data_IF_012720303636
#
_entry.id   IF_012720303636
#
_cell.length_a   1.000
_cell.length_b   1.000
_cell.length_c   1.000
_cell.angle_alpha   90.00
_cell.angle_beta   90.00
_cell.angle_gamma   90.00
#
_symmetry.space_group_name_H-M   'P 1'
#
loop_
_entity.id
_entity.type
_entity.pdbx_description
1 polymer ?
#
# COMPACT_ATOMS: atom_id res chain seq x y z
N UNK A 1 -43.36 63.31 52.16
CA UNK A 1 -41.96 62.73 52.39
C UNK A 1 -42.08 61.15 52.78
N UNK A 2 -41.78 60.54 52.06
CA UNK A 2 -41.45 58.92 52.36
C UNK A 2 -41.00 57.70 50.87
N UNK A 3 -39.99 57.56 50.37
CA UNK A 3 -39.13 56.63 49.63
C UNK A 3 -40.00 55.62 49.24
N UNK A 4 -39.65 55.36 47.81
CA UNK A 4 -39.55 54.08 47.22
C UNK A 4 -38.67 53.13 48.27
N UNK A 5 -39.13 51.41 48.38
CA UNK A 5 -38.26 50.74 47.95
C UNK A 5 -38.96 49.65 47.12
N UNK A 6 -39.03 49.39 46.07
CA UNK A 6 -39.46 48.13 45.20
C UNK A 6 -38.14 47.64 45.54
N UNK A 7 -38.10 46.26 46.54
CA UNK A 7 -37.29 45.34 46.52
C UNK A 7 -37.43 44.35 45.10
N UNK A 8 -36.28 44.63 44.52
CA UNK A 8 -35.87 44.43 42.75
C UNK A 8 -35.73 42.65 43.17
N UNK A 9 -36.32 42.08 42.72
CA UNK A 9 -35.83 40.49 42.68
C UNK A 9 -34.52 40.46 42.15
N UNK A 10 -33.43 40.24 43.28
CA UNK A 10 -32.18 39.91 42.72
C UNK A 10 -32.37 38.52 43.57
N UNK A 11 -33.22 37.79 42.88
CA UNK A 11 -32.92 36.06 42.95
C UNK A 11 -31.69 35.94 42.22
N UNK A 12 -30.89 36.04 42.73
CA UNK A 12 -29.84 35.95 41.88
C UNK A 12 -29.87 34.54 40.67
N UNK A 13 -29.46 34.84 39.98
CA UNK A 13 -29.39 34.51 38.60
C UNK A 13 -28.43 33.35 38.14
N UNK A 14 -28.25 32.40 39.19
CA UNK A 14 -27.23 30.89 38.95
C UNK A 14 -28.31 30.38 38.07
N UNK A 15 -29.30 30.24 37.31
CA UNK A 15 -30.11 29.65 36.33
C UNK A 15 -29.29 29.48 34.94
N UNK A 16 -28.71 31.39 34.81
CA UNK A 16 -27.81 31.69 33.41
C UNK A 16 -26.34 30.72 33.82
N UNK A 17 -26.12 31.00 35.16
CA UNK A 17 -25.05 30.70 34.93
C UNK A 17 -24.70 28.84 35.20
N UNK A 18 -25.32 28.69 35.84
CA UNK A 18 -26.13 26.63 35.20
C UNK A 18 -25.84 26.41 33.53
N UNK A 19 -26.70 27.07 32.92
CA UNK A 19 -27.12 26.72 31.73
C UNK A 19 -25.36 27.05 30.88
N UNK A 20 -24.66 28.15 31.04
CA UNK A 20 -23.69 28.19 30.63
C UNK A 20 -22.54 27.38 31.16
N UNK A 21 -22.38 26.71 32.14
CA UNK A 21 -21.34 26.08 31.70
C UNK A 21 -21.78 24.63 32.33
N UNK A 22 -23.33 24.18 32.13
CA UNK A 22 -23.80 23.26 31.13
C UNK A 22 -23.51 22.38 29.63
N UNK A 23 -23.90 24.35 28.53
CA UNK A 23 -23.05 24.45 27.99
C UNK A 23 -21.85 23.90 26.93
N UNK A 24 -20.96 24.62 28.03
CA UNK A 24 -19.65 24.75 27.57
C UNK A 24 -18.86 22.82 28.03
N UNK A 25 -19.42 22.30 29.01
CA UNK A 25 -19.18 20.87 29.48
C UNK A 25 -19.82 19.77 28.54
N UNK A 26 -20.84 20.49 28.05
CA UNK A 26 -21.48 18.95 26.92
C UNK A 26 -20.71 19.27 25.23
N UNK A 27 -20.18 20.55 25.23
CA UNK A 27 -19.64 21.04 24.12
C UNK A 27 -18.18 20.63 24.04
N UNK A 28 -17.30 20.72 24.92
CA UNK A 28 -16.06 20.11 25.62
C UNK A 28 -16.10 18.87 24.74
N UNK A 29 -16.89 18.24 25.97
CA UNK A 29 -17.38 16.41 25.45
C UNK A 29 -17.54 15.98 23.99
N UNK A 30 -18.48 16.86 23.29
CA UNK A 30 -18.80 16.62 22.06
C UNK A 30 -17.33 16.94 21.25
N UNK A 31 -17.36 17.81 21.48
CA UNK A 31 -15.51 18.57 20.69
C UNK A 31 -14.26 17.32 21.01
N UNK A 32 -14.09 16.48 22.19
CA UNK A 32 -13.23 15.57 22.80
C UNK A 32 -14.13 14.09 21.63
N UNK A 33 -15.23 14.06 22.01
CA UNK A 33 -15.83 12.93 21.07
C UNK A 33 -16.04 12.71 19.81
N UNK A 34 -15.74 14.32 19.20
CA UNK A 34 -15.56 14.23 17.57
C UNK A 34 -13.96 14.02 17.08
N UNK A 35 -13.13 14.43 17.95
CA UNK A 35 -11.78 14.14 17.50
C UNK A 35 -11.31 12.66 17.43
N UNK A 36 -12.11 12.26 18.90
CA UNK A 36 -11.77 10.68 18.80
C UNK A 36 -12.42 9.81 17.97
N UNK A 37 -13.61 10.04 17.37
CA UNK A 37 -13.89 9.14 15.85
C UNK A 37 -13.12 9.75 14.32
N UNK A 38 -13.20 10.37 14.73
CA UNK A 38 -12.17 11.31 13.13
C UNK A 38 -10.86 10.34 13.38
N UNK A 39 -10.09 10.45 14.72
CA UNK A 39 -8.93 9.61 14.40
C UNK A 39 -9.16 7.92 14.46
N UNK A 40 -10.52 7.46 15.05
CA UNK A 40 -10.48 6.38 14.69
C UNK A 40 -10.96 6.05 12.80
N UNK A 41 -11.68 6.61 12.05
CA UNK A 41 -12.04 6.75 11.24
C UNK A 41 -10.35 6.89 10.50
N UNK A 42 -9.74 7.62 10.97
CA UNK A 42 -8.12 7.76 10.18
C UNK A 42 -7.34 6.25 10.34
N UNK A 43 -7.42 5.95 11.56
CA UNK A 43 -6.48 4.53 11.74
C UNK A 43 -7.61 3.55 10.68
N UNK A 44 -8.98 3.49 10.66
CA UNK A 44 -9.25 2.34 10.06
C UNK A 44 -8.91 2.50 8.26
N UNK A 45 -9.14 4.12 7.79
CA UNK A 45 -8.79 4.27 6.49
C UNK A 45 -7.33 3.57 6.38
N UNK A 46 -6.23 4.01 6.81
CA UNK A 46 -4.91 3.00 6.68
C UNK A 46 -5.10 1.85 6.65
N UNK A 47 -5.34 1.20 7.80
CA UNK A 47 -5.23 -0.40 7.89
C UNK A 47 -6.13 -0.77 6.77
N UNK A 48 -7.02 -0.22 5.75
CA UNK A 48 -7.67 -0.89 4.51
C UNK A 48 -6.90 -0.33 3.40
N UNK A 49 -6.17 0.38 3.35
CA UNK A 49 -5.06 1.35 2.50
C UNK A 49 -4.56 0.15 2.00
N UNK A 50 -3.62 -0.26 3.49
CA UNK A 50 -2.07 -1.25 3.95
C UNK A 50 -3.07 -2.50 3.34
N UNK A 51 -4.49 -2.94 3.52
CA UNK A 51 -4.98 -4.37 3.43
C UNK A 51 -4.85 -4.47 2.12
N UNK A 52 -5.63 -3.44 1.21
CA UNK A 52 -5.79 -3.35 -0.63
C UNK A 52 -4.49 -3.70 -1.07
N UNK A 53 -3.43 -3.10 -0.13
CA UNK A 53 -2.04 -2.82 -0.98
C UNK A 53 -0.94 -4.17 -1.13
N UNK A 54 -1.16 -4.84 0.18
CA UNK A 54 -0.73 -6.44 0.71
C UNK A 54 -2.03 -6.75 -0.40
N UNK A 55 -3.08 -6.76 -0.77
CA UNK A 55 -3.72 -7.57 -1.45
C UNK A 55 -3.48 -7.37 -2.96
N UNK A 56 -3.10 -6.19 -3.41
CA UNK A 56 -2.74 -5.51 -5.24
C UNK A 56 -1.37 -6.60 -5.16
N UNK A 57 -0.43 -6.34 -4.30
CA UNK A 57 0.92 -6.87 -4.30
C UNK A 57 0.98 -8.54 -4.48
N UNK A 58 -0.04 -9.53 -3.66
CA UNK A 58 0.09 -10.74 -3.95
C UNK A 58 -0.53 -11.21 -5.17
N UNK A 59 -1.67 -10.35 -5.65
CA UNK A 59 -1.92 -10.72 -7.28
C UNK A 59 -1.26 -10.53 -8.39
N UNK A 60 -0.42 -8.85 -8.50
CA UNK A 60 0.32 -8.47 -9.21
C UNK A 60 1.42 -9.38 -9.12
N UNK A 61 2.05 -10.01 -8.15
CA UNK A 61 3.74 -10.92 -7.87
C UNK A 61 2.80 -12.01 -8.12
N UNK A 62 1.66 -12.56 -8.07
CA UNK A 62 1.40 -14.02 -8.38
C UNK A 62 1.19 -14.03 -10.13
N UNK A 63 0.67 -13.07 -10.43
CA UNK A 63 1.00 -13.23 -12.11
C UNK A 63 1.82 -13.27 -12.80
N UNK A 64 2.94 -12.42 -12.17
CA UNK A 64 4.59 -11.99 -12.86
C UNK A 64 5.01 -13.63 -12.33
N UNK A 65 4.95 -14.44 -11.31
CA UNK A 65 5.24 -15.71 -10.79
C UNK A 65 4.82 -16.71 -12.12
N UNK A 66 3.26 -16.75 -12.13
CA UNK A 66 2.88 -17.37 -13.21
C UNK A 66 3.51 -17.18 -14.71
N UNK A 67 3.85 -16.08 -15.00
CA UNK A 67 4.53 -15.65 -16.36
C UNK A 67 5.85 -16.18 -16.49
N UNK A 68 6.16 -15.78 -15.56
CA UNK A 68 7.91 -16.41 -15.43
C UNK A 68 8.05 -18.07 -15.64
N UNK A 69 6.80 -18.57 -14.68
CA UNK A 69 6.61 -19.80 -14.98
C UNK A 69 6.38 -20.57 -16.26
N UNK A 70 5.53 -20.39 -17.13
CA UNK A 70 4.98 -20.12 -18.37
C UNK A 70 6.58 -19.87 -19.69
N UNK A 71 7.09 -19.04 -19.42
CA UNK A 71 7.95 -18.75 -20.30
C UNK A 71 9.30 -20.04 -19.68
N UNK A 72 9.72 -19.95 -18.67
CA UNK A 72 10.51 -21.46 -18.15
C UNK A 72 10.10 -22.39 -18.99
N UNK A 73 8.59 -23.40 -18.56
CA UNK A 73 7.91 -24.12 -19.28
C UNK A 73 7.54 -23.88 -20.80
N UNK A 74 7.93 -23.19 -22.01
CA UNK A 74 7.93 -22.88 -22.68
C UNK A 74 8.65 -22.99 -23.44
N UNK A 75 10.06 -22.53 -22.86
CA UNK A 75 11.48 -22.65 -23.00
C UNK A 75 12.11 -24.22 -22.71
N UNK A 76 11.44 -25.07 -21.95
CA UNK A 76 11.64 -26.35 -21.57
C UNK A 76 11.09 -27.09 -22.50
N UNK A 77 9.93 -27.35 -22.98
CA UNK A 77 9.19 -27.69 -24.00
C UNK A 77 10.16 -27.60 -25.71
N UNK A 78 10.03 -26.64 -25.52
CA UNK A 78 10.54 -25.87 -27.35
C UNK A 78 12.03 -26.44 -26.95
N UNK A 79 12.82 -26.48 -26.20
CA UNK A 79 14.15 -27.31 -26.07
C UNK A 79 14.54 -28.89 -26.27
N UNK A 80 12.73 -29.76 -25.48
CA UNK A 80 13.28 -31.11 -25.46
C UNK A 80 12.94 -31.53 -26.71
N UNK A 81 11.97 -30.78 -27.54
CA UNK A 81 11.57 -30.70 -28.84
C UNK A 81 12.59 -30.89 -29.81
N UNK A 82 13.64 -30.47 -29.48
CA UNK A 82 14.95 -30.28 -30.53
C UNK A 82 14.60 -28.77 -31.21
N UNK A 83 13.60 -27.56 -30.71
CA UNK A 83 13.70 -26.46 -31.34
C UNK A 83 14.54 -25.75 -30.47
N UNK A 84 14.51 -24.51 -31.35
CA UNK A 84 15.50 -23.09 -29.84
C UNK A 84 14.51 -22.23 -30.24
N UNK A 85 14.08 -21.74 -28.53
CA UNK A 85 13.52 -20.47 -28.75
C UNK A 85 14.33 -19.31 -29.13
N UNK A 86 14.34 -17.99 -29.68
CA UNK A 86 14.83 -17.43 -30.23
C UNK A 86 15.03 -16.34 -29.48
N UNK A 87 13.55 -15.89 -29.09
CA UNK A 87 12.93 -14.51 -27.94
C UNK A 87 12.03 -14.70 -27.48
N UNK A 88 11.35 -14.83 -25.81
CA UNK A 88 10.37 -14.42 -25.61
C UNK A 88 10.47 -12.92 -25.30
N UNK A 89 9.44 -12.44 -25.33
CA UNK A 89 9.05 -10.68 -24.41
C UNK A 89 7.28 -10.81 -24.18
N UNK A 90 7.81 -10.51 -22.95
CA UNK A 90 6.54 -10.08 -21.99
C UNK A 90 6.10 -8.60 -21.95
N UNK A 91 5.15 -7.63 -21.69
CA UNK A 91 5.10 -6.96 -21.15
C UNK A 91 4.18 -7.02 -19.76
N UNK A 92 5.19 -6.47 -18.70
CA UNK A 92 4.83 -6.47 -17.80
C UNK A 92 4.05 -5.12 -17.06
N UNK A 93 2.59 -5.14 -17.17
CA UNK A 93 1.69 -3.75 -16.75
C UNK A 93 1.70 -3.91 -15.16
N UNK A 94 1.81 -2.79 -14.48
CA UNK A 94 2.25 -2.64 -13.65
C UNK A 94 1.55 -1.15 -13.30
N UNK A 95 0.86 -1.03 -12.50
CA UNK A 95 0.14 0.54 -11.77
C UNK A 95 1.32 1.73 -11.39
N UNK A 96 0.97 2.86 -11.80
CA UNK A 96 1.81 3.54 -10.96
C UNK A 96 2.16 4.44 -9.82
N UNK A 97 1.01 3.50 -9.15
CA UNK A 97 0.90 3.50 -7.54
C UNK A 97 -0.38 2.31 -7.62
N UNK A 98 -0.01 2.02 -6.10
CA UNK A 98 -0.70 1.03 -5.62
C UNK A 98 -1.46 1.74 -4.13
N UNK A 99 -2.62 1.82 -3.53
CA UNK A 99 -3.60 2.94 -2.98
C UNK A 99 -2.97 4.35 -2.46
N UNK A 100 -2.12 4.57 -3.91
CA UNK A 100 -1.66 6.11 -3.74
C UNK A 100 -0.62 6.04 -2.85
N UNK A 101 0.05 4.98 -3.02
CA UNK A 101 1.58 5.21 -2.74
C UNK A 101 2.66 4.51 -3.71
N UNK A 102 3.83 4.96 -3.89
CA UNK A 102 4.69 4.52 -4.73
C UNK A 102 5.26 3.32 -3.65
N UNK A 103 5.75 2.29 -5.00
CA UNK A 103 6.53 1.33 -4.16
C UNK A 103 7.85 0.67 -4.96
N UNK A 104 8.09 -0.32 -4.63
CA UNK A 104 9.01 -1.18 -5.80
C UNK A 104 9.07 -2.53 -5.63
N UNK A 105 9.33 -3.10 -6.77
CA UNK A 105 9.44 -4.28 -7.28
C UNK A 105 10.46 -5.23 -6.92
N UNK A 106 11.07 -6.43 -6.32
CA UNK A 106 12.69 -6.62 -6.26
C UNK A 106 12.47 -7.97 -6.80
N UNK A 107 13.07 -8.48 -7.68
CA UNK A 107 13.29 -9.72 -7.96
C UNK A 107 14.54 -10.59 -7.48
N UNK A 108 14.25 -11.40 -6.73
CA UNK A 108 16.16 -12.06 -6.36
C UNK A 108 16.05 -13.52 -6.62
N UNK A 109 17.38 -14.25 -7.15
CA UNK A 109 17.39 -15.55 -7.36
C UNK A 109 17.69 -16.27 -6.26
N UNK A 110 18.42 -15.82 -5.22
CA UNK A 110 18.60 -16.40 -3.68
C UNK A 110 18.24 -15.80 -2.42
N UNK A 111 17.11 -16.16 -2.02
CA UNK A 111 15.51 -17.19 -2.37
C UNK A 111 15.19 -16.33 -3.60
N UNK A 112 14.62 -17.37 -4.50
CA UNK A 112 13.98 -17.36 -5.99
C UNK A 112 12.37 -16.42 -5.25
N UNK A 113 12.26 -15.00 -5.08
CA UNK A 113 11.33 -14.26 -4.63
C UNK A 113 11.40 -13.29 -5.22
N UNK A 114 9.71 -12.18 -5.84
CA UNK A 114 9.40 -11.09 -6.22
C UNK A 114 8.96 -10.55 -4.91
N UNK A 115 10.03 -9.39 -4.53
CA UNK A 115 9.49 -8.65 -3.29
C UNK A 115 9.00 -7.37 -3.92
N UNK A 116 7.53 -7.00 -3.04
CA UNK A 116 6.98 -5.55 -3.19
C UNK A 116 6.95 -5.22 -1.90
N UNK A 117 7.56 -3.85 -2.09
CA UNK A 117 7.57 -2.64 -0.69
C UNK A 117 7.01 -1.84 -1.43
N UNK A 118 6.10 -1.64 -0.32
CA UNK A 118 5.80 0.44 -0.27
C UNK A 118 6.60 1.11 0.13
N UNK A 119 6.71 2.37 0.51
CA UNK A 119 7.40 3.42 0.19
C UNK A 119 8.79 2.71 -0.80
N UNK A 120 8.84 3.54 -1.25
CA UNK A 120 9.30 3.61 -2.67
C UNK A 120 10.72 4.75 -1.54
N UNK A 121 11.85 4.17 -1.35
CA UNK A 121 13.16 5.08 -0.53
C UNK A 121 12.70 6.08 0.65
N UNK A 122 12.27 6.00 1.23
CA UNK A 122 13.19 6.34 2.40
C UNK A 122 13.77 5.47 3.70
N UNK A 123 15.26 6.45 3.62
CA UNK A 123 15.88 5.65 4.33
C UNK A 123 15.73 5.77 6.33
N UNK A 124 14.52 6.23 6.28
CA UNK A 124 13.94 6.62 7.53
C UNK A 124 13.08 6.03 8.15
N UNK A 125 13.15 4.55 7.85
CA UNK A 125 12.23 3.26 8.32
C UNK A 125 11.02 4.17 9.37
N UNK A 126 10.03 4.21 9.04
CA UNK A 126 9.00 5.13 9.10
C UNK A 126 8.06 5.22 8.84
N UNK A 127 7.09 4.04 9.50
CA UNK A 127 5.50 3.57 9.28
C UNK A 127 5.43 2.77 8.42
N UNK A 128 4.51 1.66 8.91
CA UNK A 128 3.97 0.26 7.99
C UNK A 128 4.33 0.52 6.71
N UNK A 129 5.35 -0.13 6.17
CA UNK A 129 6.09 -0.49 5.14
C UNK A 129 5.75 -2.11 4.96
N UNK A 130 4.19 -1.87 3.93
CA UNK A 130 4.07 -3.03 3.39
C UNK A 130 4.90 -4.42 2.34
N UNK A 131 5.32 -5.60 2.96
CA UNK A 131 6.01 -6.49 2.31
C UNK A 131 5.23 -7.46 1.92
N UNK A 132 5.41 -7.70 0.46
CA UNK A 132 5.27 -8.96 0.43
C UNK A 132 6.04 -9.51 -0.56
N UNK A 133 6.13 -11.11 0.14
CA UNK A 133 7.00 -11.92 -0.80
C UNK A 133 6.28 -12.72 -1.62
N UNK A 134 6.48 -12.80 -2.73
CA UNK A 134 6.14 -14.00 -3.88
C UNK A 134 6.97 -14.60 -4.03
N UNK A 135 7.11 -16.02 -3.88
CA UNK A 135 7.79 -17.21 -4.65
C UNK A 135 7.56 -17.45 -6.22
N UNK A 136 8.52 -17.35 -6.46
CA UNK A 136 8.69 -18.26 -7.96
C UNK A 136 9.44 -19.71 -8.25
N UNK A 137 9.43 -20.08 -9.10
CA UNK A 137 9.96 -21.58 -9.66
C UNK A 137 10.94 -20.80 -11.17
N UNK A 138 11.87 -21.19 -11.50
CA UNK A 138 12.25 -21.46 -12.63
C UNK A 138 13.38 -22.80 -12.53
N UNK A 139 13.46 -23.87 -13.82
CA UNK A 139 13.75 -24.74 -13.55
C UNK A 139 14.92 -25.05 -14.43
N UNK A 140 14.55 -24.61 -15.70
CA UNK A 140 15.67 -24.26 -17.45
C UNK A 140 16.31 -22.87 -16.89
N UNK A 141 15.60 -21.94 -16.76
CA UNK A 141 16.29 -20.46 -16.96
C UNK A 141 16.44 -19.77 -15.39
N UNK A 142 17.14 -18.64 -15.75
CA UNK A 142 17.48 -17.82 -14.42
C UNK A 142 16.66 -16.03 -14.44
N UNK A 143 16.18 -15.71 -13.77
CA UNK A 143 15.99 -14.19 -13.01
C UNK A 143 17.43 -13.32 -13.04
N UNK A 144 17.13 -12.20 -13.65
CA UNK A 144 18.44 -11.60 -13.00
C UNK A 144 17.87 -10.67 -12.15
N UNK A 145 18.67 -10.85 -11.69
CA UNK A 145 17.86 -9.83 -10.08
C UNK A 145 18.25 -8.44 -10.41
N UNK A 146 16.95 -7.82 -10.46
CA UNK A 146 16.06 -5.92 -10.63
C UNK A 146 15.69 -5.78 -9.62
N UNK A 147 15.33 -4.09 -9.31
CA UNK A 147 14.69 -3.30 -8.15
C UNK A 147 14.08 -2.42 -9.15
N UNK A 148 13.01 -2.43 -9.80
CA UNK A 148 12.18 -1.79 -10.30
C UNK A 148 11.77 -0.56 -9.16
N UNK A 149 11.44 0.30 -9.89
CA UNK A 149 10.25 1.10 -9.00
C UNK A 149 8.79 2.13 -9.85
N UNK A 150 7.84 2.00 -9.03
CA UNK A 150 6.86 2.40 -10.08
C UNK A 150 7.05 3.91 -10.65
N UNK A 151 5.90 4.17 -11.27
CA UNK A 151 6.55 5.22 -11.93
C UNK A 151 7.07 5.51 -13.44
N UNK A 152 7.52 4.23 -13.88
CA UNK A 152 8.10 3.49 -15.37
C UNK A 152 6.72 3.22 -15.82
N UNK A 153 5.90 2.99 -16.38
CA UNK A 153 4.60 2.59 -17.52
C UNK A 153 5.19 1.45 -18.40
N UNK A 154 6.52 1.30 -18.71
CA UNK A 154 6.79 -0.21 -19.30
C UNK A 154 7.73 -0.87 -19.10
N UNK A 155 7.70 -1.84 -18.17
CA UNK A 155 8.23 -2.65 -17.61
C UNK A 155 8.64 -4.28 -19.10
N UNK A 156 9.59 -4.83 -19.57
CA UNK A 156 9.76 -6.06 -20.18
C UNK A 156 10.69 -6.74 -19.53
N UNK A 157 9.81 -7.77 -19.61
CA UNK A 157 10.62 -9.32 -19.09
C UNK A 157 11.16 -9.93 -20.62
N UNK A 158 12.04 -9.95 -21.22
CA UNK A 158 12.46 -10.44 -22.01
C UNK A 158 14.08 -11.70 -21.79
N UNK A 159 13.51 -12.84 -22.11
CA UNK A 159 14.19 -14.06 -22.31
C UNK A 159 15.63 -14.03 -23.42
N UNK A 160 17.05 -14.01 -22.77
CA UNK A 160 17.92 -13.67 -23.48
C UNK A 160 18.53 -15.62 -23.43
N UNK A 161 18.24 -15.80 -24.74
CA UNK A 161 19.07 -16.95 -24.98
C UNK A 161 20.51 -17.59 -24.77
N UNK A 162 21.15 -16.09 -25.10
CA UNK A 162 22.59 -16.70 -24.84
C UNK A 162 23.46 -16.43 -23.63
N UNK A 163 22.04 -15.75 -22.26
CA UNK A 163 22.60 -16.19 -20.75
C UNK A 163 22.10 -17.27 -20.38
N UNK A 164 20.64 -17.90 -20.96
CA UNK A 164 19.55 -18.65 -20.42
C UNK A 164 19.19 -17.40 -19.19
N UNK A 165 18.99 -16.34 -19.59
CA UNK A 165 18.33 -15.72 -18.63
C UNK A 165 17.33 -14.70 -18.75
N UNK A 166 16.71 -14.50 -18.00
CA UNK A 166 14.92 -13.29 -18.17
C UNK A 166 15.51 -11.64 -17.23
N UNK A 167 15.95 -11.07 -18.46
CA UNK A 167 16.19 -9.63 -18.20
C UNK A 167 14.82 -9.11 -17.75
N UNK A 168 14.92 -8.26 -17.03
CA UNK A 168 13.64 -7.22 -16.32
C UNK A 168 14.09 -5.97 -16.36
N UNK A 169 13.16 -5.10 -17.50
CA UNK A 169 13.80 -3.74 -17.96
C UNK A 169 12.77 -2.58 -17.29
#
# INVERSE_FOLDING_TARGET
MTRRSATGKLARDERAVSISFGFILTLSITVITTIVLISSFYAMMDRAEQTVMRDEFEIHGNDISLQISNIDTAVQITNNAGGKVESITYQLTLPDTIANEQYSVEFSDQPKEIIFESGGRDETGGRDETRVKVPYTTHNTNVTPTKLYSGSNDFLVHYNVSSNMLEIH
#
